data_IF_018669953221
#
_entry.id   IF_018669953221
#
_cell.length_a   1.000
_cell.length_b   1.000
_cell.length_c   1.000
_cell.angle_alpha   90.00
_cell.angle_beta   90.00
_cell.angle_gamma   90.00
#
_symmetry.space_group_name_H-M   'P 1'
#
loop_
_entity.id
_entity.type
_entity.pdbx_description
1 polymer ?
#
# COMPACT_ATOMS: atom_id res chain seq x y z
N UNK A 1 5.96 13.14 -11.14
CA UNK A 1 5.55 12.84 -9.52
C UNK A 1 6.35 12.45 -8.79
N UNK A 2 6.74 12.60 -7.57
CA UNK A 2 7.33 11.54 -6.44
C UNK A 2 6.28 10.30 -6.02
N UNK A 3 7.23 9.34 -6.01
CA UNK A 3 6.34 8.02 -5.71
C UNK A 3 6.07 8.59 -3.92
N UNK A 4 5.30 7.20 -3.64
CA UNK A 4 5.04 7.27 -2.04
C UNK A 4 6.23 7.12 -0.90
N UNK A 5 7.55 6.13 -1.75
CA UNK A 5 8.90 5.81 -1.34
C UNK A 5 9.47 7.57 -1.03
N UNK A 6 9.19 8.03 -2.04
CA UNK A 6 9.93 9.67 -2.22
C UNK A 6 9.26 10.30 -0.93
N UNK A 7 8.04 10.39 -0.77
CA UNK A 7 7.42 11.10 0.45
C UNK A 7 7.61 10.35 1.98
N UNK A 8 8.01 9.15 1.78
CA UNK A 8 8.35 8.13 3.00
C UNK A 8 10.01 8.93 3.57
N UNK A 9 10.33 9.24 2.70
CA UNK A 9 11.96 9.96 2.73
C UNK A 9 11.49 11.83 3.32
N UNK A 10 10.49 12.01 3.23
CA UNK A 10 10.46 13.13 3.49
C UNK A 10 9.43 13.08 4.76
N UNK A 11 10.11 12.38 5.34
CA UNK A 11 9.03 12.28 6.55
C UNK A 11 7.39 12.38 6.86
N UNK A 12 7.26 12.52 5.99
CA UNK A 12 5.62 12.72 5.19
C UNK A 12 4.63 11.12 5.89
N UNK A 13 5.54 9.97 5.82
CA UNK A 13 4.95 9.09 6.29
C UNK A 13 5.49 8.34 7.08
N UNK A 14 4.97 7.65 8.51
CA UNK A 14 5.63 6.79 9.63
C UNK A 14 5.36 5.64 8.91
N UNK A 15 6.14 4.31 9.52
CA UNK A 15 6.00 3.01 9.18
C UNK A 15 5.35 2.62 10.17
N UNK A 16 4.56 3.12 10.64
CA UNK A 16 3.14 2.71 11.77
C UNK A 16 2.27 3.18 11.04
N UNK A 17 2.15 4.19 10.15
CA UNK A 17 1.03 4.32 9.42
C UNK A 17 0.93 3.79 8.31
N UNK A 18 2.32 3.28 7.64
CA UNK A 18 2.34 2.69 6.43
C UNK A 18 1.79 0.97 6.85
N UNK A 19 2.64 0.58 7.97
CA UNK A 19 1.68 -0.91 8.57
C UNK A 19 0.28 -0.89 8.93
N UNK A 20 -0.40 0.50 9.62
CA UNK A 20 -1.50 0.59 9.63
C UNK A 20 -2.68 0.51 8.39
N UNK A 21 -2.00 1.29 7.51
CA UNK A 21 -2.80 1.47 5.79
C UNK A 21 -2.36 0.02 6.10
N UNK A 22 -1.55 -0.85 5.05
CA UNK A 22 -1.37 -1.74 5.05
C UNK A 22 -2.43 -3.26 5.47
N UNK A 23 -2.20 -3.19 6.77
CA UNK A 23 -3.85 -3.87 7.46
C UNK A 23 -5.17 -3.92 7.17
N UNK A 24 -4.97 -2.59 6.95
CA UNK A 24 -6.39 -1.76 6.77
C UNK A 24 -6.88 -2.35 5.39
N UNK A 25 -6.08 -2.41 4.29
CA UNK A 25 -6.26 -2.57 3.17
C UNK A 25 -6.18 -4.50 3.22
N UNK A 26 -5.77 -5.12 3.83
CA UNK A 26 -5.79 -6.37 4.00
C UNK A 26 -7.04 -7.21 4.91
N UNK A 27 -7.65 -6.26 5.24
CA UNK A 27 -8.99 -6.10 6.33
C UNK A 27 -10.30 -5.98 4.94
N UNK A 28 -9.93 -5.17 4.66
CA UNK A 28 -11.33 -4.68 3.78
C UNK A 28 -10.34 -4.46 2.33
N UNK A 29 -10.30 -5.36 1.33
CA UNK A 29 -9.62 -5.03 0.04
C UNK A 29 -10.37 -4.25 -0.63
N UNK A 30 -10.89 -3.56 -0.55
CA UNK A 30 -11.99 -2.82 -1.47
C UNK A 30 -11.33 -1.47 -2.29
N UNK A 31 -11.54 -1.26 -3.33
CA UNK A 31 -11.01 -0.09 -4.63
C UNK A 31 -11.19 0.95 -3.79
N UNK A 32 -10.45 2.59 -4.50
CA UNK A 32 -10.90 3.48 -3.63
C UNK A 32 -9.45 4.15 -2.80
N UNK A 33 -9.67 5.48 -2.67
CA UNK A 33 -8.61 6.36 -2.30
C UNK A 33 -9.15 6.30 -0.66
N UNK A 34 -8.02 5.87 0.08
CA UNK A 34 -8.07 5.69 1.41
C UNK A 34 -6.54 6.53 2.26
N UNK A 35 -6.81 7.64 3.22
CA UNK A 35 -6.07 7.91 3.56
C UNK A 35 -5.04 7.48 4.88
N UNK A 36 -4.07 7.45 4.22
CA UNK A 36 -2.97 6.33 4.96
C UNK A 36 -1.92 7.43 6.02
N UNK A 37 -2.13 8.70 5.59
CA UNK A 37 -1.01 10.11 6.36
C UNK A 37 -2.07 11.14 6.23
N UNK A 38 -1.84 12.17 7.30
CA UNK A 38 -2.09 13.69 7.17
C UNK A 38 -1.66 14.48 6.30
N UNK A 39 -2.89 14.76 4.94
CA UNK A 39 -2.66 15.35 3.53
C UNK A 39 -2.51 14.00 2.77
N UNK A 40 -2.50 12.79 2.44
CA UNK A 40 -1.80 11.55 2.05
C UNK A 40 -2.90 10.94 1.98
N UNK A 41 -3.25 10.61 0.70
CA UNK A 41 -4.43 9.81 0.14
C UNK A 41 -3.88 9.00 -0.98
N UNK A 42 -4.20 7.70 -0.83
CA UNK A 42 -3.80 6.44 -1.92
C UNK A 42 -4.64 5.45 -2.42
N UNK A 43 -4.67 5.18 -3.27
CA UNK A 43 -5.71 3.87 -3.93
C UNK A 43 -4.24 2.92 -3.64
N UNK A 44 -4.68 2.06 -2.64
CA UNK A 44 -4.14 0.91 -2.43
C UNK A 44 -4.35 -0.26 -3.58
N UNK A 45 -5.90 -0.34 -3.65
CA UNK A 45 -5.85 -1.74 -4.52
C UNK A 45 -5.61 -1.14 -6.15
N UNK A 46 -5.61 0.13 -6.49
CA UNK A 46 -4.53 0.60 -7.75
C UNK A 46 -3.42 0.14 -7.96
N UNK A 47 -2.89 0.49 -6.74
CA UNK A 47 -1.11 0.18 -6.34
C UNK A 47 -0.71 -1.42 -6.07
N UNK A 48 -1.87 -1.98 -5.78
CA UNK A 48 -1.47 -3.40 -5.80
C UNK A 48 -1.69 -4.70 -7.27
N UNK A 49 -2.53 -3.72 -7.91
CA UNK A 49 -3.03 -3.88 -9.20
C UNK A 49 -1.95 -3.76 -10.24
N UNK A 50 -1.31 -2.60 -9.86
CA UNK A 50 -0.42 -2.00 -11.09
C UNK A 50 0.74 -3.02 -10.60
N UNK A 51 1.07 -3.37 -9.39
CA UNK A 51 2.22 -4.50 -8.97
C UNK A 51 1.74 -5.58 -9.17
N UNK A 52 1.98 -6.68 -10.14
CA UNK A 52 2.46 -8.33 -10.34
C UNK A 52 2.16 -8.65 -9.34
N UNK A 53 3.33 -8.61 -8.75
CA UNK A 53 4.08 -9.07 -7.50
C UNK A 53 2.71 -9.21 -6.00
N UNK A 54 2.12 -8.20 -5.83
CA UNK A 54 1.17 -8.08 -5.13
C UNK A 54 -0.51 -8.68 -5.85
N UNK A 55 -0.72 -8.55 -6.43
CA UNK A 55 -1.87 -8.88 -7.69
C UNK A 55 -1.44 -10.29 -7.27
N UNK A 56 -0.64 -11.39 -8.04
CA UNK A 56 -0.12 -12.60 -7.53
C UNK A 56 -0.29 -13.25 -5.49
N UNK A 57 -0.21 -12.59 -4.67
CA UNK A 57 0.03 -12.93 -3.48
C UNK A 57 -1.09 -12.28 -2.75
N UNK A 58 -2.10 -11.62 -3.75
CA UNK A 58 -3.76 -11.77 -3.35
C UNK A 58 -4.13 -12.51 -3.53
N UNK A 59 -3.62 -13.31 -4.50
CA UNK A 59 -4.37 -15.01 -5.13
C UNK A 59 -4.44 -15.73 -4.29
N UNK A 60 -3.20 -15.67 -3.37
CA UNK A 60 -2.94 -17.32 -2.77
C UNK A 60 -3.45 -16.98 -1.34
N UNK A 61 -4.11 -18.44 -0.86
CA UNK A 61 -5.17 -18.05 0.05
C UNK A 61 -4.16 -18.23 1.61
N UNK A 62 -3.29 -18.82 1.41
CA UNK A 62 -2.64 -19.28 2.75
C UNK A 62 -1.42 -18.62 3.23
N UNK A 63 -1.41 -17.26 2.38
CA UNK A 63 0.45 -16.76 2.96
C UNK A 63 0.07 -15.04 3.46
N UNK A 64 0.37 -15.25 4.82
CA UNK A 64 -0.63 -13.32 4.91
C UNK A 64 0.73 -12.57 5.69
N UNK A 65 2.01 -13.35 5.45
CA UNK A 65 3.06 -12.57 5.51
C UNK A 65 3.38 -11.97 4.52
N UNK A 66 3.44 -12.93 3.42
CA UNK A 66 3.94 -12.58 1.93
C UNK A 66 2.86 -11.81 1.21
N UNK A 67 1.93 -11.50 1.74
CA UNK A 67 0.61 -10.61 1.50
C UNK A 67 0.84 -8.94 1.87
N UNK A 68 1.62 -9.30 3.13
CA UNK A 68 1.86 -8.37 3.61
C UNK A 68 3.15 -7.36 3.59
N UNK A 69 4.08 -7.85 3.02
CA UNK A 69 5.08 -7.41 2.26
C UNK A 69 4.52 -6.96 0.89
N UNK A 70 4.48 -8.26 0.04
CA UNK A 70 3.55 -7.67 -1.03
C UNK A 70 3.05 -6.13 -1.17
N UNK A 71 1.93 -5.98 -0.18
CA UNK A 71 1.24 -5.01 -0.37
C UNK A 71 2.09 -3.45 0.25
N UNK A 72 2.53 -3.72 0.87
CA UNK A 72 3.85 -2.71 1.53
C UNK A 72 4.76 -2.35 0.61
N UNK A 73 5.30 -3.25 -0.63
CA UNK A 73 6.36 -2.88 -1.41
C UNK A 73 5.02 -2.11 -2.65
N UNK A 74 4.40 -2.61 -2.67
CA UNK A 74 3.08 -1.74 -3.87
C UNK A 74 2.69 -0.27 -3.53
N UNK A 75 2.44 -0.64 -2.12
CA UNK A 75 2.13 1.17 -1.82
C UNK A 75 3.41 1.95 -1.83
N UNK A 76 4.33 1.31 -1.46
CA UNK A 76 6.28 2.32 -1.33
C UNK A 76 6.34 3.09 -3.05
N UNK A 77 5.83 1.80 -3.78
CA UNK A 77 6.36 1.97 -5.53
C UNK A 77 5.29 2.84 -5.91
N UNK A 78 3.99 3.00 -5.69
CA UNK A 78 2.60 3.73 -6.05
C UNK A 78 3.07 5.42 -6.19
N UNK A 79 2.35 5.95 -7.14
CA UNK A 79 2.50 7.34 -7.30
C UNK A 79 1.21 7.80 -6.79
N UNK A 80 1.53 8.80 -5.68
CA UNK A 80 0.16 9.59 -4.96
C UNK A 80 -0.61 10.43 -6.07
N UNK A 81 -2.01 10.30 -6.07
CA UNK A 81 -2.63 11.25 -7.54
C UNK A 81 -3.17 12.42 -6.81
#
# INVERSE_FOLDING_TARGET
>A
MPTVADLRTTKRLTDEQLDAAVMAYLADPCPGPRRIAEGLTLDIAAAVADFRQAAEAMRRKDVTVARRVAVRTAILLARPS
#
